data_IF_103101380182
#
_entry.id   IF_103101380182
#
_cell.length_a   1.000
_cell.length_b   1.000
_cell.length_c   1.000
_cell.angle_alpha   90.00
_cell.angle_beta   90.00
_cell.angle_gamma   90.00
#
_symmetry.space_group_name_H-M   'P 1'
#
loop_
_entity.id
_entity.type
_entity.pdbx_description
1 polymer ?
#
# COMPACT_ATOMS: atom_id res chain seq x y z
N UNK A 1 -47.01 0.61 27.79
CA UNK A 1 -46.29 0.49 28.47
C UNK A 1 -44.97 -0.92 27.69
N UNK A 2 -45.90 -1.86 26.69
CA UNK A 2 -44.72 -2.10 25.86
C UNK A 2 -44.52 -1.47 24.23
N UNK A 3 -45.25 -0.72 24.00
CA UNK A 3 -44.78 0.03 23.00
C UNK A 3 -43.52 0.93 23.07
N UNK A 4 -43.52 1.40 24.82
CA UNK A 4 -42.26 1.87 24.73
C UNK A 4 -41.07 1.40 25.06
N UNK A 5 -40.83 0.03 25.12
CA UNK A 5 -40.02 -1.08 25.48
C UNK A 5 -39.67 -1.40 24.12
N UNK A 6 -40.88 -1.46 23.04
CA UNK A 6 -40.34 -2.13 21.56
C UNK A 6 -39.27 -0.57 21.33
N UNK A 7 -39.70 0.87 21.38
CA UNK A 7 -39.03 1.49 20.85
C UNK A 7 -37.94 1.87 21.35
N UNK A 8 -37.64 1.26 22.77
CA UNK A 8 -36.18 1.58 23.46
C UNK A 8 -35.08 0.46 23.17
N UNK A 9 -35.81 -0.97 22.66
CA UNK A 9 -35.06 -2.32 21.92
C UNK A 9 -34.71 -1.39 20.34
N UNK A 10 -35.57 -1.12 19.80
CA UNK A 10 -34.81 -0.90 18.31
C UNK A 10 -33.90 0.42 18.30
N UNK A 11 -34.03 1.13 19.43
CA UNK A 11 -32.55 2.70 19.49
C UNK A 11 -31.70 1.85 20.16
N UNK A 12 -31.43 0.90 20.77
CA UNK A 12 -30.25 -0.44 21.34
C UNK A 12 -29.88 -1.00 19.89
N UNK A 13 -30.76 -1.06 18.78
CA UNK A 13 -30.46 -2.17 18.34
C UNK A 13 -29.60 -1.34 16.68
N UNK A 14 -29.52 0.25 16.85
CA UNK A 14 -28.81 0.57 15.78
C UNK A 14 -27.41 0.23 16.19
N UNK A 15 -26.61 -0.36 14.52
CA UNK A 15 -25.38 -0.69 14.86
C UNK A 15 -24.66 0.44 15.08
N UNK A 16 -23.66 1.00 16.01
CA UNK A 16 -22.66 1.97 16.14
C UNK A 16 -21.76 1.36 15.13
N UNK A 17 -21.83 1.37 13.70
CA UNK A 17 -20.43 0.74 12.96
C UNK A 17 -20.00 2.23 12.59
N UNK A 18 -19.69 2.37 13.35
CA UNK A 18 -18.24 3.35 13.24
C UNK A 18 -16.93 2.40 12.62
N UNK A 19 -16.71 1.87 11.34
CA UNK A 19 -16.47 1.14 10.27
C UNK A 19 -15.07 2.04 10.19
N UNK A 20 -14.46 2.89 10.90
CA UNK A 20 -13.68 4.13 10.53
C UNK A 20 -12.56 3.89 10.88
N UNK A 21 -12.31 2.69 11.76
CA UNK A 21 -10.76 2.99 12.81
C UNK A 21 -10.30 1.31 12.30
N UNK A 22 -10.92 0.45 10.98
CA UNK A 22 -9.56 -0.42 9.96
C UNK A 22 -8.92 0.81 9.06
N UNK A 23 -7.61 1.16 9.94
CA UNK A 23 -6.56 2.16 9.26
C UNK A 23 -6.61 2.60 7.41
N UNK A 24 -7.87 3.36 7.38
CA UNK A 24 -8.08 3.82 6.08
C UNK A 24 -7.17 4.49 6.36
N UNK A 25 -6.32 4.10 5.52
CA UNK A 25 -4.94 4.92 4.38
C UNK A 25 -5.60 5.89 3.83
N UNK A 26 -5.31 7.20 4.69
CA UNK A 26 -6.00 8.32 4.64
C UNK A 26 -5.05 8.97 3.64
N UNK A 27 -4.23 8.72 3.20
CA UNK A 27 -3.07 9.67 1.98
C UNK A 27 -2.81 8.15 0.98
N UNK A 28 -3.85 8.12 0.38
CA UNK A 28 -4.17 7.72 -1.12
C UNK A 28 -3.33 8.79 -1.85
N UNK A 29 -2.61 9.02 -1.61
CA UNK A 29 -1.38 9.96 -2.33
C UNK A 29 -1.34 9.32 -4.13
N UNK A 30 -2.59 10.14 -4.71
CA UNK A 30 -3.13 9.48 -5.83
C UNK A 30 -2.09 9.03 -6.58
N UNK A 31 -1.83 7.97 -7.06
CA UNK A 31 -0.50 7.58 -8.04
C UNK A 31 -0.94 8.57 -9.16
N UNK A 32 -0.46 9.83 -9.61
CA UNK A 32 -0.62 10.45 -10.78
C UNK A 32 0.69 9.64 -11.80
N UNK A 33 0.13 9.39 -12.58
CA UNK A 33 1.41 8.72 -13.88
C UNK A 33 1.49 9.83 -14.06
N UNK A 34 3.17 10.52 -13.65
CA UNK A 34 4.34 11.48 -13.90
C UNK A 34 4.67 10.74 -15.33
N UNK A 35 4.39 11.42 -16.47
CA UNK A 35 5.01 11.73 -17.65
C UNK A 35 6.67 11.51 -17.69
N UNK A 36 7.31 10.16 -17.77
CA UNK A 36 8.77 9.41 -17.78
C UNK A 36 9.19 10.07 -18.72
N UNK A 37 9.91 11.35 -18.68
CA UNK A 37 11.17 12.08 -19.23
C UNK A 37 12.19 10.89 -19.74
N UNK A 38 12.76 10.32 -20.47
CA UNK A 38 13.62 9.26 -20.70
C UNK A 38 14.96 9.65 -20.52
N UNK A 39 14.85 9.27 -19.00
CA UNK A 39 15.80 9.20 -17.92
C UNK A 39 16.86 8.14 -18.03
N UNK A 40 18.10 8.45 -18.28
CA UNK A 40 19.25 6.98 -17.72
C UNK A 40 20.07 7.71 -17.27
N UNK A 41 20.61 6.79 -16.12
CA UNK A 41 21.61 6.88 -15.54
C UNK A 41 23.04 7.45 -16.33
N UNK A 42 23.43 7.88 -15.38
CA UNK A 42 24.60 8.64 -16.10
C UNK A 42 25.76 7.94 -16.44
N UNK A 43 25.99 6.79 -15.02
CA UNK A 43 26.92 5.99 -14.78
C UNK A 43 26.21 4.93 -14.28
N UNK A 44 27.16 4.02 -13.91
CA UNK A 44 26.64 2.40 -13.23
C UNK A 44 26.27 2.67 -11.72
N UNK A 45 24.91 3.29 -11.18
CA UNK A 45 24.58 2.82 -10.25
C UNK A 45 24.04 1.63 -9.46
N UNK A 46 24.65 1.38 -8.44
CA UNK A 46 24.44 -0.03 -7.63
C UNK A 46 23.32 0.81 -6.13
N UNK A 47 21.98 0.15 -6.21
CA UNK A 47 21.05 0.20 -5.31
C UNK A 47 20.38 -0.80 -4.71
N UNK A 48 20.30 -0.74 -3.55
CA UNK A 48 19.77 -1.62 -2.28
C UNK A 48 18.22 -1.13 -2.11
N UNK A 49 17.50 -1.94 -1.93
CA UNK A 49 16.00 -1.85 -1.27
C UNK A 49 15.84 -2.88 -0.57
N UNK A 50 15.56 -2.25 0.73
CA UNK A 50 14.84 -3.09 1.67
C UNK A 50 13.64 -3.47 1.95
N UNK A 51 12.97 -4.93 1.83
CA UNK A 51 11.16 -4.92 2.12
C UNK A 51 11.58 -5.87 3.36
N UNK A 52 10.64 -5.44 4.29
CA UNK A 52 10.15 -6.35 5.57
C UNK A 52 9.93 -7.54 4.86
N UNK A 53 9.55 -8.41 4.74
CA UNK A 53 9.15 -9.98 3.90
C UNK A 53 9.20 -9.83 2.34
N UNK A 54 9.33 -10.97 1.49
CA UNK A 54 9.57 -11.41 0.52
C UNK A 54 8.57 -12.74 0.62
N UNK A 55 7.41 -12.67 0.99
CA UNK A 55 6.63 -13.93 1.13
C UNK A 55 5.02 -13.89 0.67
N UNK A 56 4.55 -12.60 -0.16
CA UNK A 56 3.27 -12.68 -0.21
C UNK A 56 3.37 -12.33 -2.36
N UNK A 57 1.83 -12.14 -2.32
CA UNK A 57 2.04 -11.38 -3.88
C UNK A 57 1.91 -10.15 -3.82
N UNK A 58 1.57 -9.57 -2.86
CA UNK A 58 2.46 -7.85 -2.47
C UNK A 58 3.29 -7.35 -2.55
N UNK A 59 4.40 -8.14 -2.13
CA UNK A 59 5.85 -8.04 -2.03
C UNK A 59 6.63 -8.16 -3.80
N UNK A 60 5.95 -9.75 -4.06
CA UNK A 60 6.26 -9.75 -5.62
C UNK A 60 6.45 -8.84 -6.35
N UNK A 61 4.91 -8.32 -6.49
CA UNK A 61 4.65 -7.40 -7.41
C UNK A 61 5.68 -5.93 -7.60
N UNK A 62 5.17 -5.55 -6.09
CA UNK A 62 6.58 -4.33 -5.95
C UNK A 62 7.66 -5.07 -6.74
N UNK A 63 8.20 -5.75 -6.07
CA UNK A 63 9.83 -6.13 -7.18
C UNK A 63 9.45 -6.01 -8.70
N UNK A 64 8.65 -7.05 -9.18
CA UNK A 64 8.47 -6.99 -10.03
C UNK A 64 9.13 -5.36 -11.33
N UNK A 65 7.91 -4.28 -10.72
CA UNK A 65 7.76 -3.09 -11.27
C UNK A 65 9.22 -2.25 -10.43
N UNK A 66 9.85 -2.31 -9.65
CA UNK A 66 10.89 -1.75 -9.59
C UNK A 66 12.23 -2.04 -9.93
N UNK A 67 12.06 -3.57 -10.10
CA UNK A 67 13.03 -4.14 -11.26
C UNK A 67 13.23 -3.41 -12.84
N UNK A 68 11.57 -3.65 -13.51
CA UNK A 68 11.47 -3.21 -14.31
C UNK A 68 11.94 -1.38 -14.84
N UNK A 69 11.82 -0.55 -13.50
CA UNK A 69 11.81 0.36 -13.74
C UNK A 69 13.62 0.88 -13.69
N UNK A 70 14.41 -0.34 -12.91
CA UNK A 70 15.71 -0.46 -12.49
C UNK A 70 16.58 -0.74 -14.22
N UNK A 71 15.86 -1.24 -14.52
CA UNK A 71 15.78 -1.74 -15.99
C UNK A 71 15.83 -0.34 -17.16
N UNK A 72 14.82 0.01 -16.61
CA UNK A 72 14.11 1.17 -17.99
C UNK A 72 15.31 2.39 -17.41
N UNK A 73 15.60 2.21 -16.74
CA UNK A 73 17.00 3.86 -15.88
C UNK A 73 18.14 3.44 -16.19
N UNK A 74 18.57 1.99 -16.03
CA UNK A 74 19.92 1.69 -16.10
C UNK A 74 20.59 1.49 -15.20
N UNK A 75 19.84 1.10 -14.36
CA UNK A 75 21.06 1.15 -12.63
C UNK A 75 20.41 -0.49 -12.51
N UNK A 76 21.20 -0.59 -11.81
CA UNK A 76 21.47 -2.11 -11.03
C UNK A 76 20.81 -1.65 -9.65
N UNK A 77 20.03 -2.64 -9.27
CA UNK A 77 18.79 -2.92 -7.91
C UNK A 77 19.23 -4.25 -7.55
N UNK A 78 19.64 -4.27 -6.18
CA UNK A 78 19.28 -5.84 -5.20
C UNK A 78 17.94 -5.27 -4.68
N UNK A 79 17.56 -6.49 -4.31
CA UNK A 79 16.44 -6.15 -3.07
C UNK A 79 16.77 -7.01 -2.00
N UNK A 80 16.83 -7.06 -0.36
CA UNK A 80 17.18 -7.86 0.52
C UNK A 80 16.03 -8.19 1.52
N UNK A 81 15.76 -9.29 2.09
CA UNK A 81 14.57 -8.90 3.21
C UNK A 81 15.75 -8.17 4.76
N UNK A 82 14.89 -7.24 4.93
CA UNK A 82 15.04 -6.81 6.55
C UNK A 82 14.66 -8.08 7.62
N UNK A 83 14.03 -8.80 7.57
CA UNK A 83 13.32 -9.27 8.34
C UNK A 83 12.29 -9.23 9.81
N UNK A 84 11.45 -8.59 9.07
CA UNK A 84 10.20 -7.87 10.00
C UNK A 84 9.09 -8.84 10.07
#
# INVERSE_FOLDING_TARGET
>A
MRVLLFLLLSLFMLPAFSADNLLRWHDAQHFTVQASMPLKAKRAWKLCALYPSLKDSYWLSLNYGMQEAARRYGVDLKVLEAGG
#
